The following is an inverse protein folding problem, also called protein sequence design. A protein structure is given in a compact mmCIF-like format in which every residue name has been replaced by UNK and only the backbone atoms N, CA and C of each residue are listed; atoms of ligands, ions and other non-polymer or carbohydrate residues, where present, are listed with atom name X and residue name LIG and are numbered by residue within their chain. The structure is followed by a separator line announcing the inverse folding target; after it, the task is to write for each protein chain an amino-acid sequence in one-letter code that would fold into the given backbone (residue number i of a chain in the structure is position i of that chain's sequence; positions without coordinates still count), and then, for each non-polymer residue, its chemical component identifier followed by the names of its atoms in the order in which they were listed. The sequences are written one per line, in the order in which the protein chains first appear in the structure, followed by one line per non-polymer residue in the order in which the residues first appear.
data_IF_393833145040
#
_entry.id   IF_393833145040
#
_cell.length_a   1.000
_cell.length_b   1.000
_cell.length_c   1.000
_cell.angle_alpha   90.00
_cell.angle_beta   90.00
_cell.angle_gamma   90.00
#
_symmetry.space_group_name_H-M   'P 1'
#
loop_
_entity.id
_entity.type
_entity.pdbx_description
1 polymer ?
#
# COMPACT_ATOMS: atom_id res chain seq x y z
N UNK A 1 4.76 -17.05 -3.22
CA UNK A 1 3.77 -16.63 -2.68
C UNK A 1 3.41 -15.66 -1.50
N UNK A 2 2.54 -15.22 -1.65
CA UNK A 2 2.35 -13.70 -0.56
C UNK A 2 1.74 -14.40 0.82
N UNK A 3 2.45 -14.34 1.78
CA UNK A 3 2.15 -15.02 2.44
C UNK A 3 1.34 -13.91 3.84
N UNK A 4 0.26 -14.01 4.70
CA UNK A 4 -0.17 -13.28 5.45
C UNK A 4 0.55 -11.95 5.82
N UNK A 5 1.73 -12.15 6.29
CA UNK A 5 2.48 -11.26 6.72
C UNK A 5 2.50 -9.86 5.64
N UNK A 6 2.90 -10.62 4.34
CA UNK A 6 3.20 -9.49 3.09
C UNK A 6 1.92 -9.30 3.16
N UNK A 7 0.29 -9.75 3.03
CA UNK A 7 -0.79 -8.90 3.05
C UNK A 7 -1.11 -8.12 3.78
N UNK A 8 -0.38 -8.02 5.27
CA UNK A 8 -0.85 -7.13 6.38
C UNK A 8 0.40 -5.97 6.22
N UNK A 9 1.46 -5.93 5.66
CA UNK A 9 1.96 -4.99 5.61
C UNK A 9 1.91 -4.09 4.37
N UNK A 10 1.00 -4.94 2.86
CA UNK A 10 0.36 -3.98 2.02
C UNK A 10 -1.11 -3.24 2.33
N UNK A 11 -1.41 -3.84 3.44
CA UNK A 11 -2.85 -3.47 3.92
C UNK A 11 -2.55 -1.71 5.12
N UNK A 12 -1.98 -2.04 5.47
CA UNK A 12 -0.44 -0.88 6.16
C UNK A 12 -0.40 0.51 5.12
N UNK A 13 0.22 -0.30 4.20
CA UNK A 13 0.92 0.78 3.58
C UNK A 13 -0.14 2.08 2.25
N UNK A 14 -1.23 0.67 2.33
CA UNK A 14 -2.29 0.99 1.43
C UNK A 14 -3.18 2.28 2.55
N UNK A 15 -3.73 1.80 3.42
CA UNK A 15 -3.68 2.84 4.81
C UNK A 15 -2.91 4.16 5.00
N UNK A 16 -1.36 3.60 5.06
CA UNK A 16 -0.87 5.18 5.16
C UNK A 16 -1.06 6.08 3.81
N UNK A 17 -1.08 5.49 2.85
CA UNK A 17 -1.47 6.18 1.84
C UNK A 17 -2.73 6.83 1.41
N UNK A 18 -3.80 6.75 2.40
CA UNK A 18 -5.07 6.95 2.14
C UNK A 18 -5.87 5.93 1.43
N UNK A 19 -5.56 4.82 1.09
CA UNK A 19 -6.70 3.85 0.73
C UNK A 19 -7.11 2.87 1.81
N UNK A 20 -8.45 2.48 1.47
CA UNK A 20 -8.91 2.24 3.08
C UNK A 20 -8.85 0.30 2.62
N UNK A 21 -8.00 -0.21 3.22
CA UNK A 21 -7.77 -1.94 3.22
C UNK A 21 -9.04 -2.34 4.42
N UNK A 22 -9.67 -1.48 5.13
CA UNK A 22 -10.39 -1.94 5.98
C UNK A 22 -9.66 -2.43 7.26
N UNK A 23 -9.65 -3.89 7.39
CA UNK A 23 -8.60 -4.32 8.12
C UNK A 23 -7.32 -4.68 7.90
N UNK A 24 -5.98 -5.18 8.79
CA UNK A 24 -4.95 -5.56 8.86
C UNK A 24 -4.55 -6.88 8.72
N UNK A 25 -5.19 -7.61 8.71
CA UNK A 25 -5.73 -8.86 8.76
C UNK A 25 -4.61 -9.84 8.42
N UNK A 26 -3.82 -9.37 7.58
CA UNK A 26 -2.75 -10.54 6.15
C UNK A 26 -3.88 -11.00 5.49
N UNK A 27 -5.49 -11.06 5.51
CA UNK A 27 -6.26 -11.29 4.69
C UNK A 27 -6.48 -10.87 3.13
N UNK A 28 -6.28 -10.95 2.20
CA UNK A 28 -6.58 -10.49 0.45
C UNK A 28 -8.40 -10.77 0.25
N UNK A 29 -8.95 -10.14 1.43
CA UNK A 29 -10.35 -9.48 1.04
C UNK A 29 -11.33 -8.40 -0.70
N UNK A 30 -12.31 -8.75 -0.33
CA UNK A 30 -12.84 -7.58 -1.44
C UNK A 30 -12.24 -6.40 -1.31
N UNK A 31 -11.95 -5.35 -0.13
CA UNK A 31 -11.80 -4.40 0.57
C UNK A 31 -10.64 -4.22 0.53
N UNK A 32 -9.55 -5.07 0.69
CA UNK A 32 -8.35 -5.00 0.39
C UNK A 32 -8.08 -5.22 -1.52
N UNK A 33 -8.72 -5.74 -1.85
CA UNK A 33 -9.08 -5.59 -3.33
C UNK A 33 -9.16 -4.31 -4.09
N UNK A 34 -10.06 -3.76 -3.47
CA UNK A 34 -10.25 -2.46 -3.98
C UNK A 34 -9.45 -1.26 -3.68
N UNK A 35 -9.31 -1.47 -2.26
CA UNK A 35 -7.36 -0.41 -2.27
C UNK A 35 -6.47 -0.70 -3.07
N UNK A 36 -6.31 -2.03 -3.67
CA UNK A 36 -5.49 -2.24 -4.35
C UNK A 36 -5.71 -1.57 -5.62
N UNK A 37 -6.49 -1.40 -6.22
CA UNK A 37 -7.13 -1.29 -7.37
C UNK A 37 -7.38 0.39 -7.51
N UNK A 38 -7.72 1.13 -6.45
CA UNK A 38 -7.63 2.48 -6.60
C UNK A 38 -6.26 3.15 -6.71
N UNK A 39 -5.38 2.47 -5.26
CA UNK A 39 -3.88 2.60 -5.79
C UNK A 39 -3.39 2.53 -7.10
N UNK A 40 -3.57 1.24 -7.46
CA UNK A 40 -3.07 1.21 -8.74
C UNK A 40 -3.63 2.37 -9.95
N UNK A 41 -5.06 2.54 -9.96
CA UNK A 41 -5.52 3.70 -10.81
C UNK A 41 -4.48 5.05 -10.48
N UNK A 42 -4.54 5.45 -9.13
CA UNK A 42 -3.72 6.29 -8.74
C UNK A 42 -2.20 6.57 -9.11
N UNK A 43 -1.57 4.99 -9.25
CA UNK A 43 0.00 5.02 -9.71
C UNK A 43 -0.22 5.03 -10.94
N UNK A 44 -0.91 4.79 -11.70
CA UNK A 44 -0.82 4.84 -13.36
C UNK A 44 -0.57 3.43 -13.71
N UNK A 45 -1.18 2.45 -12.97
CA UNK A 45 -0.80 1.42 -13.58
C UNK A 45 -2.50 0.53 -13.69
N UNK A 46 -2.21 -0.42 -15.16
CA UNK A 46 -3.27 -1.28 -14.53
C UNK A 46 -4.11 -1.75 -12.81
N UNK A 47 -5.26 -1.62 -13.01
CA UNK A 47 -6.27 -1.60 -12.07
C UNK A 47 -7.14 -2.95 -11.45
N UNK A 48 -6.06 -3.58 -12.48
CA UNK A 48 -6.96 -5.31 -12.05
C UNK A 48 -6.64 -6.22 -10.63
N UNK A 49 -6.18 -5.19 -10.07
CA UNK A 49 -5.75 -5.64 -8.13
C UNK A 49 -5.06 -7.10 -8.37
N UNK A 50 -4.18 -7.04 -9.33
CA UNK A 50 -3.00 -8.22 -9.28
C UNK A 50 -1.61 -7.44 -8.29
N UNK A 51 -1.15 -8.00 -7.32
CA UNK A 51 -0.08 -7.57 -6.54
C UNK A 51 1.26 -8.19 -7.41
N UNK A 52 1.53 -7.39 -8.55
CA UNK A 52 2.57 -8.08 -9.08
C UNK A 52 3.89 -6.91 -8.51
N UNK A 53 4.94 -7.24 -9.08
CA UNK A 53 6.39 -6.15 -9.03
C UNK A 53 5.77 -4.77 -9.05
N UNK A 54 5.69 -4.50 -10.56
CA UNK A 54 5.11 -2.93 -10.77
C UNK A 54 4.35 -2.74 -9.51
N UNK A 55 3.34 -3.09 -8.90
CA UNK A 55 2.46 -2.53 -7.25
C UNK A 55 3.25 -2.55 -6.53
N UNK A 56 4.14 -3.16 -6.33
CA UNK A 56 5.39 -3.79 -5.34
C UNK A 56 6.45 -2.49 -5.03
N UNK A 57 6.49 -1.82 -6.34
CA UNK A 57 8.42 -0.93 -6.14
C UNK A 57 7.69 0.37 -6.05
N UNK A 58 5.60 0.47 -6.93
CA UNK A 58 4.69 2.00 -6.79
C UNK A 58 4.85 2.24 -5.09
N UNK A 59 4.59 0.98 -4.35
CA UNK A 59 4.34 0.93 -3.16
C UNK A 59 5.58 1.57 -2.52
N UNK A 60 6.84 0.91 -2.53
CA UNK A 60 7.97 1.07 -1.88
C UNK A 60 8.18 2.49 -2.08
N UNK A 61 8.06 3.01 -3.81
CA UNK A 61 8.51 4.33 -3.90
C UNK A 61 7.82 5.37 -3.26
N UNK A 62 6.32 5.28 -2.69
CA UNK A 62 5.50 6.29 -2.33
C UNK A 62 5.57 6.14 -0.93
N UNK A 63 5.66 4.90 -0.19
CA UNK A 63 6.00 4.86 1.44
C UNK A 63 7.43 5.19 1.87
N UNK A 64 8.31 5.09 0.94
CA UNK A 64 9.43 5.48 1.54
C UNK A 64 9.79 7.15 1.19
N UNK A 65 8.89 7.47 0.29
CA UNK A 65 8.92 9.02 0.44
C UNK A 65 8.22 9.62 1.56
N UNK A 66 6.92 8.50 2.01
CA UNK A 66 6.41 9.45 3.11
C UNK A 66 7.19 8.89 4.38
N UNK A 67 7.67 8.52 4.46
CA UNK A 67 8.69 7.68 6.13
C UNK A 67 9.92 8.91 6.08
N UNK A 68 10.47 8.67 5.08
CA UNK A 68 11.61 9.78 4.90
C UNK A 68 11.96 10.90 5.11
N UNK A 69 10.25 11.34 5.03
CA UNK A 69 10.39 13.14 5.12
C UNK A 69 9.45 13.62 6.45
N UNK A 70 9.23 12.06 7.72
CA UNK A 70 8.41 12.76 8.91
C UNK A 70 9.52 12.65 10.11
N UNK A 71 10.95 13.36 9.80
CA UNK A 71 12.11 14.36 10.62
C UNK A 71 11.31 15.42 10.46
N UNK A 72 10.29 15.79 10.65
CA UNK A 72 10.04 17.33 11.32
C UNK A 72 10.02 17.65 12.52
N UNK A 73 10.51 17.06 13.52
CA UNK A 73 11.35 16.76 14.99
C UNK A 73 11.93 17.60 15.34
N UNK A 74 12.99 17.88 14.61
CA UNK A 74 14.00 18.99 14.91
C UNK A 74 13.62 20.05 14.42
N UNK A 75 12.34 20.85 15.07
CA UNK A 75 12.68 22.19 15.14
C UNK A 75 12.80 22.81 16.68
N UNK A 76 14.31 22.70 16.74
CA UNK A 76 14.97 23.83 17.60
C UNK A 76 14.49 23.90 19.10
#
# INVERSE_FOLDING_TARGET
MMRGDDIAELQRRLGQLGFDPHWVDGILGPRTQRAIQQFQQNAGLPDDGVIGRSTIDALDRLTSRTTGQLTIAEVR
#
